data_IF_453564026998
#
_entry.id   IF_453564026998
#
_cell.length_a   1.000
_cell.length_b   1.000
_cell.length_c   1.000
_cell.angle_alpha   90.00
_cell.angle_beta   90.00
_cell.angle_gamma   90.00
#
_symmetry.space_group_name_H-M   'P 1'
#
loop_
_entity.id
_entity.type
_entity.pdbx_description
1 polymer ?
#
# COMPACT_ATOMS: atom_id res chain seq x y z
N UNK A 1 -8.70 -7.06 21.03
CA UNK A 1 -7.79 -8.13 21.66
C UNK A 1 -8.21 -10.02 21.57
N UNK A 2 -8.48 -10.30 22.87
CA UNK A 2 -9.06 -11.84 23.24
C UNK A 2 -10.01 -11.91 21.97
N UNK A 3 -10.85 -11.41 21.64
CA UNK A 3 -11.87 -11.75 20.55
C UNK A 3 -10.70 -12.97 19.49
N UNK A 4 -10.14 -11.48 18.82
CA UNK A 4 -9.23 -11.71 17.44
C UNK A 4 -8.59 -12.91 17.90
N UNK A 5 -8.04 -13.19 19.24
CA UNK A 5 -6.73 -14.37 19.26
C UNK A 5 -8.02 -15.72 19.25
N UNK A 6 -8.99 -15.83 19.89
CA UNK A 6 -10.37 -16.56 19.65
C UNK A 6 -10.24 -16.81 18.60
N UNK A 7 -10.58 -15.71 17.75
CA UNK A 7 -10.96 -15.89 16.60
C UNK A 7 -10.03 -17.18 15.74
N UNK A 8 -8.75 -16.36 15.81
CA UNK A 8 -7.47 -16.88 15.17
C UNK A 8 -7.14 -18.76 15.25
N UNK A 9 -7.88 -18.90 16.69
CA UNK A 9 -7.45 -20.23 17.54
C UNK A 9 -8.92 -20.93 16.70
N UNK A 10 -10.00 -21.09 16.24
CA UNK A 10 -11.12 -20.80 15.92
C UNK A 10 -10.80 -21.68 14.10
N UNK A 11 -9.88 -20.64 13.66
CA UNK A 11 -10.28 -20.43 11.95
C UNK A 11 -9.06 -21.85 11.87
N UNK A 12 -8.09 -21.39 12.64
CA UNK A 12 -7.05 -22.74 12.79
C UNK A 12 -7.42 -23.94 13.02
N UNK A 13 -8.02 -24.26 13.65
CA UNK A 13 -8.77 -25.56 13.84
C UNK A 13 -10.09 -26.18 12.76
N UNK A 14 -10.35 -25.14 11.99
CA UNK A 14 -11.49 -25.07 11.15
C UNK A 14 -10.83 -26.12 9.88
N UNK A 15 -11.86 -26.66 9.34
CA UNK A 15 -11.56 -27.23 8.20
C UNK A 15 -11.86 -26.80 6.78
N UNK A 16 -10.81 -26.30 5.86
CA UNK A 16 -11.06 -25.29 4.70
C UNK A 16 -12.40 -25.34 4.15
N UNK A 17 -13.02 -26.52 4.33
CA UNK A 17 -14.50 -26.69 3.28
C UNK A 17 -15.57 -26.11 4.31
N UNK A 18 -14.96 -25.53 5.32
CA UNK A 18 -16.53 -24.76 6.57
C UNK A 18 -16.08 -23.13 6.14
N UNK A 19 -14.57 -23.13 6.06
CA UNK A 19 -14.38 -21.59 5.79
C UNK A 19 -14.60 -20.58 5.25
N UNK A 20 -15.22 -21.12 3.73
CA UNK A 20 -15.62 -20.55 2.48
C UNK A 20 -17.50 -20.19 3.09
N UNK A 21 -17.88 -21.23 4.37
CA UNK A 21 -19.41 -20.84 4.37
C UNK A 21 -19.38 -19.93 5.44
N UNK A 22 -18.43 -19.32 5.70
CA UNK A 22 -18.47 -17.42 6.67
C UNK A 22 -17.45 -16.75 5.75
N UNK A 23 -17.65 -16.13 4.72
CA UNK A 23 -17.15 -14.83 4.25
C UNK A 23 -17.38 -13.76 5.21
N UNK A 24 -18.12 -13.41 5.63
CA UNK A 24 -17.94 -12.43 6.68
C UNK A 24 -16.75 -12.75 7.45
N UNK A 25 -15.98 -13.78 8.19
CA UNK A 25 -14.53 -13.59 8.47
C UNK A 25 -13.88 -12.97 7.74
N UNK A 26 -13.83 -13.48 6.26
CA UNK A 26 -12.93 -12.12 5.59
C UNK A 26 -13.17 -10.76 5.01
N UNK A 27 -14.33 -10.43 5.26
CA UNK A 27 -14.67 -8.73 5.20
C UNK A 27 -14.29 -8.43 5.97
N UNK A 28 -14.85 -9.29 7.94
CA UNK A 28 -14.59 -8.45 8.86
C UNK A 28 -13.00 -8.32 9.00
N UNK A 29 -12.55 -9.33 8.66
CA UNK A 29 -10.84 -9.02 8.38
C UNK A 29 -10.42 -7.48 8.08
N UNK A 30 -10.90 -7.89 6.43
CA UNK A 30 -10.84 -6.35 5.78
C UNK A 30 -11.15 -5.32 6.05
N UNK A 31 -12.19 -4.94 7.10
CA UNK A 31 -12.78 -3.92 7.56
C UNK A 31 -12.02 -3.52 8.90
N UNK A 32 -11.54 -4.46 9.56
CA UNK A 32 -10.83 -4.13 11.15
C UNK A 32 -9.19 -3.88 10.34
N UNK A 33 -8.86 -4.07 9.21
CA UNK A 33 -7.57 -3.61 8.60
C UNK A 33 -7.51 -1.96 8.51
N UNK A 34 -8.48 -1.28 8.49
CA UNK A 34 -8.35 0.20 8.56
C UNK A 34 -8.34 0.75 9.42
N UNK A 35 -8.00 -0.33 10.88
CA UNK A 35 -7.77 0.64 12.31
C UNK A 35 -6.23 0.66 12.16
N UNK A 36 -6.23 2.64 12.85
CA UNK A 36 -5.12 2.80 12.80
C UNK A 36 -3.95 2.19 14.48
N UNK A 37 -4.78 1.37 15.16
CA UNK A 37 -4.48 0.71 16.29
C UNK A 37 -3.35 -0.51 16.38
N UNK A 38 -2.29 -0.31 16.01
CA UNK A 38 -1.12 -1.05 15.41
C UNK A 38 -1.21 -2.70 16.06
N UNK A 39 -1.32 -2.90 17.35
CA UNK A 39 -1.23 -4.37 17.95
C UNK A 39 -2.62 -4.86 17.27
N UNK A 40 -4.30 -3.74 16.86
CA UNK A 40 -5.30 -4.36 16.85
C UNK A 40 -4.77 -5.52 15.36
N UNK A 41 -4.56 -4.74 14.95
CA UNK A 41 -3.77 -4.42 13.46
C UNK A 41 -2.87 -5.92 12.94
N UNK A 42 -2.44 -5.48 13.72
CA UNK A 42 -1.19 -7.08 13.64
C UNK A 42 -2.08 -8.46 13.90
N UNK A 43 -2.93 -8.72 15.36
CA UNK A 43 -3.94 -9.73 15.37
C UNK A 43 -4.77 -9.68 14.26
N UNK A 44 -5.60 -8.65 13.51
CA UNK A 44 -6.34 -8.48 12.30
C UNK A 44 -5.22 -9.50 11.10
N UNK A 45 -4.02 -9.03 10.97
CA UNK A 45 -3.46 -9.41 9.62
C UNK A 45 -2.72 -10.63 9.74
N UNK A 46 -2.67 -11.30 11.19
CA UNK A 46 -2.35 -12.89 12.16
C UNK A 46 -3.76 -13.63 11.52
N UNK A 47 -5.30 -13.09 11.94
CA UNK A 47 -5.93 -13.77 11.62
C UNK A 47 -6.37 -14.32 10.00
N UNK A 48 -6.20 -12.49 9.39
CA UNK A 48 -6.66 -13.03 7.71
C UNK A 48 -5.73 -13.97 7.31
N UNK A 49 -4.00 -13.75 7.46
CA UNK A 49 -3.23 -15.00 7.30
C UNK A 49 -3.97 -16.84 7.30
N UNK A 50 -4.56 -16.79 8.40
CA UNK A 50 -5.40 -17.90 8.49
C UNK A 50 -6.42 -18.31 8.07
N UNK A 51 -7.06 -17.35 7.79
CA UNK A 51 -8.11 -17.32 6.68
C UNK A 51 -8.18 -17.77 5.55
N UNK A 52 -7.02 -17.02 4.96
CA UNK A 52 -6.54 -17.23 3.70
C UNK A 52 -5.75 -18.31 2.89
N UNK A 53 -5.02 -18.84 4.35
CA UNK A 53 -4.11 -20.31 4.19
C UNK A 53 -5.41 -20.94 3.91
N UNK A 54 -6.47 -21.20 4.66
CA UNK A 54 -7.73 -21.71 4.48
C UNK A 54 -8.83 -21.99 3.09
N UNK A 55 -8.58 -20.67 2.59
CA UNK A 55 -9.16 -20.57 1.59
C UNK A 55 -8.33 -20.93 0.17
N UNK A 56 -8.49 -21.51 -0.60
CA UNK A 56 -7.69 -21.26 -2.79
C UNK A 56 -8.21 -19.87 -3.29
N UNK A 57 -7.03 -19.40 -3.58
CA UNK A 57 -7.64 -18.21 -4.34
C UNK A 57 -7.29 -18.64 -5.99
N UNK A 58 -6.83 -20.02 -6.49
CA UNK A 58 -6.19 -20.50 -7.31
C UNK A 58 -7.34 -20.67 -8.22
N UNK A 59 -8.90 -20.97 -7.62
CA UNK A 59 -9.90 -21.37 -8.62
C UNK A 59 -11.04 -19.79 -8.00
N UNK A 60 -11.93 -19.56 -9.24
CA UNK A 60 -12.98 -18.61 -9.05
C UNK A 60 -13.85 -18.81 -8.04
N UNK A 61 -14.72 -19.73 -7.56
CA UNK A 61 -15.64 -20.29 -6.63
C UNK A 61 -15.22 -20.03 -5.17
N UNK A 62 -14.07 -19.20 -4.99
CA UNK A 62 -13.82 -18.98 -3.63
C UNK A 62 -14.09 -17.00 -3.98
N UNK A 63 -13.79 -16.58 -5.12
CA UNK A 63 -13.71 -15.36 -5.29
C UNK A 63 -14.93 -15.33 -5.93
N UNK A 64 -15.93 -15.67 -6.33
CA UNK A 64 -17.35 -15.54 -6.67
C UNK A 64 -17.98 -15.31 -5.20
N UNK A 65 -17.79 -16.39 -4.36
CA UNK A 65 -18.50 -16.46 -3.02
C UNK A 65 -17.87 -15.54 -2.04
N UNK A 66 -16.86 -14.88 -2.25
CA UNK A 66 -16.15 -13.63 -1.25
C UNK A 66 -16.79 -12.22 -1.93
N UNK A 67 -17.06 -12.19 -3.56
CA UNK A 67 -17.27 -10.85 -4.33
C UNK A 67 -19.14 -10.90 -4.04
N UNK A 68 -19.81 -12.36 -3.99
CA UNK A 68 -21.25 -12.19 -3.48
C UNK A 68 -21.87 -12.14 -2.33
N UNK A 69 -20.77 -11.94 -1.32
CA UNK A 69 -20.90 -11.46 0.14
C UNK A 69 -20.64 -10.15 0.31
N UNK A 70 -20.10 -9.80 -0.39
CA UNK A 70 -19.08 -8.28 -0.47
C UNK A 70 -20.25 -7.54 0.38
N UNK A 71 -19.94 -6.75 1.57
CA UNK A 71 -20.94 -5.71 1.83
C UNK A 71 -21.56 -4.29 1.34
N UNK A 72 -22.30 -4.25 0.29
CA UNK A 72 -22.54 -3.30 -0.84
C UNK A 72 -23.04 -1.96 0.21
N UNK A 73 -23.47 -0.80 -0.14
CA UNK A 73 -23.90 0.23 -0.10
C UNK A 73 -25.40 -0.01 -0.59
N UNK A 74 -26.65 0.16 0.44
CA UNK A 74 -27.72 -0.11 -0.11
C UNK A 74 -28.68 1.07 -0.97
N UNK A 75 -27.62 1.55 -1.44
CA UNK A 75 -27.74 3.27 -2.57
C UNK A 75 -27.54 2.46 -4.33
N UNK A 76 -26.89 1.44 -4.22
CA UNK A 76 -26.81 0.66 -5.89
C UNK A 76 -28.66 -0.38 -6.03
N UNK A 77 -29.39 -0.23 -5.32
CA UNK A 77 -30.59 -0.63 -5.78
C UNK A 77 -31.61 0.00 -6.89
N UNK A 78 -31.41 0.85 -7.12
CA UNK A 78 -32.45 2.16 -7.55
C UNK A 78 -32.10 2.30 -9.27
N UNK A 79 -31.89 1.27 -9.75
CA UNK A 79 -31.65 1.18 -11.48
C UNK A 79 -31.81 -0.52 -11.78
N UNK A 80 -33.32 -0.28 -12.17
CA UNK A 80 -34.22 -1.51 -12.63
C UNK A 80 -34.76 -2.20 -11.61
N UNK A 81 -36.10 -2.91 -11.86
CA UNK A 81 -37.07 -2.32 -11.97
C UNK A 81 -38.34 -1.99 -11.42
N UNK A 82 -39.81 -1.40 -12.16
CA UNK A 82 -40.52 -0.85 -12.24
C UNK A 82 -41.44 -2.47 -12.30
N UNK A 83 -42.17 -2.64 -10.79
CA UNK A 83 -43.64 -3.61 -11.06
C UNK A 83 -44.05 -3.41 -9.84
N UNK A 84 -45.01 -3.02 -10.01
CA UNK A 84 -46.71 -3.23 -8.60
C UNK A 84 -46.04 -4.32 -7.89
N UNK A 85 -46.51 -4.09 -6.46
CA UNK A 85 -47.56 -4.87 -5.93
C UNK A 85 -47.55 -4.01 -4.65
N UNK A 86 -48.50 -3.25 -4.24
CA UNK A 86 -49.21 -3.00 -2.50
C UNK A 86 -49.33 -3.92 -1.62
N UNK A 87 -48.71 -3.81 -0.80
CA UNK A 87 -49.41 -4.53 0.73
C UNK A 87 -48.77 -3.94 1.72
N UNK A 88 -50.22 -3.15 1.87
CA UNK A 88 -50.21 -2.14 3.07
C UNK A 88 -50.52 -2.33 4.56
N UNK A 89 -49.43 -2.17 5.63
CA UNK A 89 -49.55 -2.55 6.90
C UNK A 89 -47.71 -2.42 7.69
N UNK A 90 -47.72 -1.59 8.63
CA UNK A 90 -48.37 -0.73 9.18
C UNK A 90 -47.07 -0.38 10.08
N UNK A 91 -46.90 0.99 10.55
CA UNK A 91 -45.90 1.79 10.79
C UNK A 91 -46.09 1.54 12.70
N UNK A 92 -44.37 1.70 12.79
CA UNK A 92 -44.09 1.78 13.82
C UNK A 92 -42.27 2.42 13.51
N UNK A 93 -41.87 3.31 14.33
CA UNK A 93 -40.59 4.41 14.29
C UNK A 93 -39.49 4.22 13.95
N UNK A 94 -39.16 4.53 12.55
CA UNK A 94 -38.00 4.54 12.84
C UNK A 94 -37.00 5.54 13.01
N UNK A 95 -36.33 5.37 14.18
CA UNK A 95 -35.23 5.88 14.56
C UNK A 95 -34.64 6.22 13.36
N UNK A 96 -33.61 7.59 13.86
CA UNK A 96 -33.01 8.14 12.21
C UNK A 96 -31.63 7.48 12.52
N UNK A 97 -31.22 6.82 11.82
CA UNK A 97 -29.81 5.99 11.02
C UNK A 97 -28.54 6.75 11.34
N UNK A 98 -28.15 7.55 12.36
CA UNK A 98 -27.12 8.17 12.40
C UNK A 98 -25.93 7.34 11.11
N UNK A 99 -25.33 8.18 10.32
CA UNK A 99 -24.40 8.59 9.11
C UNK A 99 -25.01 8.23 8.04
N UNK A 100 -25.56 9.15 7.03
CA UNK A 100 -25.18 8.97 5.77
C UNK A 100 -23.94 8.92 5.50
N UNK A 101 -22.92 8.49 5.66
CA UNK A 101 -21.42 8.06 5.38
C UNK A 101 -21.10 7.44 4.20
N UNK A 102 -20.72 7.75 3.07
CA UNK A 102 -20.07 7.43 2.07
C UNK A 102 -19.00 6.53 2.53
N UNK A 103 -19.18 5.08 2.32
CA UNK A 103 -18.20 4.15 2.51
C UNK A 103 -16.96 4.34 1.35
N UNK A 104 -15.65 4.27 1.93
CA UNK A 104 -14.70 4.58 0.93
C UNK A 104 -14.67 3.00 0.35
N UNK A 105 -14.50 3.20 -1.04
CA UNK A 105 -14.50 2.84 -2.65
C UNK A 105 -13.27 1.75 -1.96
N UNK A 106 -13.75 0.05 -1.99
CA UNK A 106 -13.03 -0.66 -1.95
C UNK A 106 -11.64 -0.90 -2.91
N UNK A 107 -10.51 -0.82 -2.32
CA UNK A 107 -9.41 -0.16 -3.63
C UNK A 107 -8.58 -2.07 -3.54
N UNK A 108 -9.29 -2.73 -2.63
CA UNK A 108 -8.51 -4.40 -2.09
C UNK A 108 -7.66 -4.06 -1.35
N UNK A 109 -7.54 -5.69 -1.19
CA UNK A 109 -6.78 -5.91 0.36
C UNK A 109 -5.31 -5.66 0.58
N UNK A 110 -4.90 -5.45 -0.62
CA UNK A 110 -3.27 -5.46 -1.11
C UNK A 110 -2.76 -4.19 0.05
N UNK A 111 -3.41 -3.17 -0.88
CA UNK A 111 -3.06 -1.57 -0.03
C UNK A 111 -2.90 -1.51 1.41
N UNK A 112 -4.08 -2.06 1.83
CA UNK A 112 -4.05 -2.43 3.28
C UNK A 112 -2.89 -3.16 3.99
N UNK A 113 -2.65 -3.98 3.34
CA UNK A 113 -1.46 -4.86 4.12
C UNK A 113 -0.11 -3.85 3.83
N UNK A 114 0.13 -3.48 2.65
CA UNK A 114 0.50 -2.78 1.86
C UNK A 114 1.31 -1.84 2.96
N UNK A 115 -0.04 -1.30 3.58
CA UNK A 115 0.72 -0.30 4.91
C UNK A 115 1.05 -0.89 5.97
N UNK A 116 1.02 -1.68 6.17
CA UNK A 116 1.36 -2.10 7.63
C UNK A 116 3.11 -2.82 7.36
N UNK A 117 3.66 -2.53 6.04
CA UNK A 117 5.03 -2.09 5.82
C UNK A 117 5.54 -1.02 6.39
N UNK A 118 4.66 0.35 6.94
CA UNK A 118 5.75 1.24 7.43
C UNK A 118 4.95 1.15 8.82
N UNK A 119 5.57 -0.24 9.53
CA UNK A 119 5.64 0.00 11.16
C UNK A 119 6.76 -1.19 11.95
N UNK A 120 7.85 -1.01 12.00
CA UNK A 120 8.95 -2.13 12.69
C UNK A 120 7.76 -3.23 13.20
N UNK A 121 6.88 -2.80 13.89
CA UNK A 121 5.22 -3.87 14.90
C UNK A 121 4.75 -4.50 13.66
N UNK A 122 3.97 -4.13 12.64
CA UNK A 122 3.00 -4.74 11.87
C UNK A 122 3.97 -5.80 10.62
N UNK A 123 4.98 -5.26 10.11
CA UNK A 123 6.20 -5.63 9.31
C UNK A 123 6.38 -7.11 9.42
N UNK A 124 6.68 -7.65 9.86
CA UNK A 124 6.74 -9.20 9.81
C UNK A 124 5.57 -9.82 9.73
N UNK A 125 4.21 -9.55 10.09
CA UNK A 125 2.95 -9.96 9.69
C UNK A 125 2.52 -9.59 8.29
N UNK A 126 3.04 -8.28 7.40
CA UNK A 126 2.46 -7.65 6.64
C UNK A 126 3.09 -8.52 5.64
N UNK A 127 4.62 -8.99 5.80
CA UNK A 127 5.37 -9.36 4.81
C UNK A 127 4.93 -11.52 4.63
N UNK A 128 4.48 -11.76 5.77
CA UNK A 128 3.55 -12.69 5.63
C UNK A 128 2.56 -13.03 4.93
N UNK A 129 1.75 -11.53 5.34
CA UNK A 129 0.46 -11.81 4.46
C UNK A 129 0.77 -11.44 2.70
N UNK A 130 1.66 -10.80 2.39
CA UNK A 130 2.29 -10.37 1.14
C UNK A 130 2.24 -11.61 0.52
N UNK A 131 3.01 -12.34 0.89
CA UNK A 131 3.47 -13.69 0.46
C UNK A 131 2.87 -14.60 -0.04
N UNK A 132 2.07 -14.81 1.00
CA UNK A 132 0.76 -15.41 0.84
C UNK A 132 -0.64 -15.08 -0.35
N UNK A 133 -0.87 -13.61 -0.52
CA UNK A 133 -1.57 -12.99 -1.33
C UNK A 133 -0.55 -12.83 -3.06
N UNK A 134 1.18 -13.48 -2.92
CA UNK A 134 1.68 -13.43 -4.10
C UNK A 134 1.09 -14.62 -4.96
N UNK A 135 -0.32 -14.41 -5.60
CA UNK A 135 -0.71 -15.19 -6.71
C UNK A 135 -1.38 -14.17 -7.88
N UNK A 136 -1.02 -14.98 -9.17
CA UNK A 136 -1.89 -13.95 -10.22
C UNK A 136 -2.98 -14.02 -10.61
N UNK A 137 -4.12 -14.80 -9.47
CA UNK A 137 -5.63 -14.25 -9.77
C UNK A 137 -6.03 -13.26 -9.07
N UNK A 138 -7.57 -13.26 -9.01
CA UNK A 138 -8.15 -12.44 -7.88
C UNK A 138 -7.79 -10.41 -7.32
N UNK A 139 -7.68 -10.09 -8.91
CA UNK A 139 -7.73 -8.51 -8.41
C UNK A 139 -8.72 -8.05 -8.10
N UNK A 140 -10.39 -8.54 -8.59
CA UNK A 140 -10.81 -7.98 -7.74
C UNK A 140 -11.41 -7.62 -5.93
N UNK A 141 -10.35 -8.92 -5.83
CA UNK A 141 -10.76 -8.94 -4.61
C UNK A 141 -8.69 -8.17 -3.71
N UNK A 142 -7.78 -8.38 -4.04
CA UNK A 142 -6.82 -8.28 -3.85
C UNK A 142 -6.56 -6.69 -4.53
N UNK A 143 -6.57 -6.53 -6.10
CA UNK A 143 -6.52 -4.55 -5.81
C UNK A 143 -6.36 -4.89 -7.21
N UNK A 144 -6.22 -3.62 -7.82
CA UNK A 144 -6.32 -2.95 -8.83
C UNK A 144 -5.80 -3.70 -10.46
N UNK A 145 -6.15 -4.45 -11.22
CA UNK A 145 -5.37 -5.38 -12.61
C UNK A 145 -4.11 -4.79 -12.89
N UNK A 146 -4.18 -3.73 -13.16
CA UNK A 146 -3.24 -2.60 -13.63
C UNK A 146 -1.76 -2.79 -12.63
N UNK A 147 -2.10 -2.12 -11.64
CA UNK A 147 -1.10 -1.74 -10.90
C UNK A 147 -0.87 -2.88 -9.51
N UNK A 148 -1.68 -3.65 -9.43
CA UNK A 148 -1.20 -4.54 -8.24
C UNK A 148 -0.39 -5.47 -8.29
N UNK A 149 0.39 -5.86 -9.27
CA UNK A 149 1.69 -6.63 -9.36
C UNK A 149 2.71 -5.51 -9.44
N UNK A 150 2.31 -4.37 -9.63
CA UNK A 150 3.88 -3.27 -9.66
C UNK A 150 4.17 -3.17 -8.07
N UNK A 151 2.70 -2.77 -7.27
CA UNK A 151 3.06 -2.61 -6.20
C UNK A 151 2.69 -3.32 -5.17
N UNK A 152 2.76 -4.92 -5.35
CA UNK A 152 3.57 -6.20 -4.82
C UNK A 152 4.98 -6.25 -4.73
N UNK A 153 5.62 -5.90 -5.85
CA UNK A 153 7.04 -6.26 -6.16
C UNK A 153 7.71 -4.80 -5.44
N UNK A 154 7.30 -3.82 -5.42
CA UNK A 154 7.68 -2.26 -4.96
C UNK A 154 7.63 -2.51 -3.25
N UNK A 155 6.44 -2.99 -2.96
CA UNK A 155 6.28 -3.25 -1.40
C UNK A 155 7.46 -4.21 -0.87
N UNK A 156 7.75 -5.04 -1.81
CA UNK A 156 8.45 -6.35 -1.10
C UNK A 156 9.61 -6.73 -1.75
N UNK A 157 9.63 -5.38 -2.79
CA UNK A 157 11.41 -5.68 -3.32
C UNK A 157 12.63 -5.68 -2.22
N UNK A 158 12.13 -4.52 -1.30
CA UNK A 158 12.72 -4.02 -0.13
C UNK A 158 13.30 -5.22 0.56
N UNK A 159 12.73 -5.88 1.36
CA UNK A 159 12.67 -6.93 1.93
C UNK A 159 13.63 -8.42 1.50
N UNK A 160 13.05 -8.23 -0.15
CA UNK A 160 14.12 -9.60 -0.70
C UNK A 160 15.45 -9.29 -0.98
N UNK A 161 15.88 -7.81 -1.34
CA UNK A 161 16.63 -7.01 -1.62
C UNK A 161 18.07 -7.45 0.47
N UNK A 162 17.07 -6.99 1.24
CA UNK A 162 17.79 -7.05 2.41
C UNK A 162 18.40 -8.78 2.89
N UNK A 163 17.37 -9.96 2.20
CA UNK A 163 17.93 -11.50 2.32
C UNK A 163 19.14 -11.44 1.13
N UNK A 164 20.26 -10.34 0.69
CA UNK A 164 21.09 -10.44 -0.08
C UNK A 164 22.12 -10.40 0.67
N UNK A 165 22.21 -9.91 1.45
CA UNK A 165 23.47 -8.86 2.54
C UNK A 165 23.84 -9.18 3.66
N UNK A 166 23.21 -10.74 3.59
CA UNK A 166 23.30 -11.45 5.32
C UNK A 166 24.50 -12.55 4.85
N UNK A 167 25.32 -12.21 5.35
CA UNK A 167 26.79 -13.31 5.35
C UNK A 167 26.11 -14.39 5.76
N UNK A 168 26.81 -15.73 4.83
CA UNK A 168 25.99 -17.05 5.67
C UNK A 168 26.75 -17.37 6.34
N UNK A 169 27.52 -17.11 7.04
CA UNK A 169 27.88 -17.07 8.55
C UNK A 169 27.15 -18.42 9.53
N UNK A 170 26.42 -19.13 9.11
CA UNK A 170 25.06 -19.44 10.44
C UNK A 170 24.88 -20.55 9.67
N UNK A 171 25.33 -21.86 10.49
CA UNK A 171 24.43 -23.52 10.24
C UNK A 171 22.67 -23.20 9.42
N UNK A 172 22.50 -24.63 8.96
CA UNK A 172 21.41 -24.88 8.57
C UNK A 172 20.63 -24.76 9.11
N UNK A 173 19.91 -24.83 10.26
CA UNK A 173 18.99 -24.03 10.97
C UNK A 173 18.96 -22.67 11.78
N UNK A 174 19.74 -21.81 11.14
CA UNK A 174 19.35 -20.53 11.78
C UNK A 174 17.93 -19.78 11.32
N UNK A 175 17.57 -18.85 12.31
CA UNK A 175 16.55 -17.97 11.78
C UNK A 175 16.45 -17.30 10.60
N UNK A 176 17.82 -17.04 10.09
CA UNK A 176 17.92 -15.94 9.03
C UNK A 176 18.39 -16.95 7.92
N UNK A 177 18.63 -17.86 8.03
CA UNK A 177 18.46 -18.56 6.72
C UNK A 177 17.18 -19.30 6.26
N UNK A 178 15.95 -19.41 7.34
CA UNK A 178 14.77 -19.57 6.71
C UNK A 178 13.98 -18.51 6.24
N UNK A 179 14.49 -17.33 6.65
CA UNK A 179 14.16 -15.53 6.01
C UNK A 179 14.81 -15.81 4.63
N UNK A 180 15.95 -16.26 4.23
CA UNK A 180 16.33 -16.09 2.53
C UNK A 180 15.55 -17.52 2.00
N UNK A 181 15.38 -18.41 2.43
CA UNK A 181 14.55 -19.75 1.86
C UNK A 181 12.90 -19.14 1.69
N UNK A 182 12.63 -18.45 2.63
CA UNK A 182 11.03 -17.80 2.42
C UNK A 182 11.34 -16.78 0.92
N UNK A 183 12.34 -16.13 0.95
CA UNK A 183 12.48 -15.01 -0.13
C UNK A 183 12.29 -15.49 -1.15
N UNK A 184 13.36 -16.67 -1.55
CA UNK A 184 13.23 -17.51 -2.53
C UNK A 184 11.96 -17.70 -2.98
N UNK A 185 11.61 -18.56 -2.34
CA UNK A 185 9.88 -18.93 -2.53
C UNK A 185 8.80 -18.09 -2.89
N UNK A 186 9.16 -16.63 -2.07
CA UNK A 186 7.81 -15.55 -2.66
C UNK A 186 8.98 -15.04 -4.03
N UNK A 187 9.99 -15.05 -4.66
CA UNK A 187 10.46 -14.64 -5.62
C UNK A 187 9.95 -15.27 -6.72
N UNK A 188 10.13 -16.61 -6.61
CA UNK A 188 9.65 -17.96 -7.26
C UNK A 188 8.25 -17.65 -7.99
N UNK A 189 7.14 -17.29 -6.96
CA UNK A 189 5.97 -17.12 -6.77
C UNK A 189 5.92 -15.73 -7.58
N UNK A 190 6.38 -14.56 -7.13
CA UNK A 190 6.26 -13.68 -8.18
C UNK A 190 7.01 -13.49 -9.62
N UNK A 191 7.81 -14.60 -9.77
CA UNK A 191 8.04 -15.04 -11.48
C UNK A 191 6.76 -15.38 -11.82
N UNK A 192 5.94 -16.35 -11.54
CA UNK A 192 4.68 -17.11 -11.63
C UNK A 192 4.12 -16.37 -12.10
N UNK A 193 3.48 -15.29 -11.27
CA UNK A 193 2.97 -14.39 -11.61
C UNK A 193 3.39 -13.05 -12.53
N UNK A 194 4.45 -12.71 -12.63
CA UNK A 194 5.18 -12.21 -14.17
C UNK A 194 4.61 -12.93 -15.49
N UNK A 195 5.01 -14.48 -15.03
CA UNK A 195 5.06 -14.96 -16.90
C UNK A 195 3.15 -15.08 -16.76
N UNK A 196 2.35 -15.10 -15.78
CA UNK A 196 1.05 -14.74 -15.99
C UNK A 196 0.24 -13.73 -16.44
N UNK A 197 1.18 -12.86 -16.59
CA UNK A 197 1.16 -11.17 -17.27
C UNK A 197 1.93 -11.22 -18.43
N UNK A 198 2.74 -12.49 -18.69
CA UNK A 198 3.56 -12.31 -20.30
C UNK A 198 4.69 -11.06 -19.84
N UNK A 199 5.03 -11.02 -18.81
CA UNK A 199 6.23 -10.45 -18.19
C UNK A 199 7.67 -11.16 -17.93
N UNK A 200 7.81 -12.12 -19.15
CA UNK A 200 8.95 -13.29 -19.28
C UNK A 200 10.25 -12.49 -19.25
N UNK A 201 10.68 -11.43 -18.99
CA UNK A 201 11.92 -11.26 -18.82
C UNK A 201 11.84 -10.44 -17.46
N UNK A 202 10.85 -10.37 -16.87
CA UNK A 202 10.92 -10.12 -15.55
C UNK A 202 10.54 -10.95 -14.14
N UNK A 203 9.98 -12.08 -15.29
CA UNK A 203 9.86 -13.56 -14.51
C UNK A 203 11.31 -14.09 -14.05
N UNK A 204 11.99 -14.17 -15.16
CA UNK A 204 13.75 -15.03 -15.25
C UNK A 204 14.86 -13.82 -14.59
N UNK A 205 14.20 -12.65 -14.42
CA UNK A 205 15.17 -12.35 -12.95
C UNK A 205 14.86 -12.45 -11.42
N UNK A 206 13.51 -13.07 -11.74
CA UNK A 206 12.86 -13.66 -10.24
C UNK A 206 12.75 -14.59 -10.09
N UNK A 207 13.43 -15.37 -10.84
CA UNK A 207 14.12 -17.35 -11.24
C UNK A 207 15.19 -17.14 -10.50
N UNK A 208 16.00 -16.02 -11.28
CA UNK A 208 17.59 -16.06 -11.27
C UNK A 208 18.05 -15.65 -9.60
N UNK A 209 16.92 -14.81 -8.68
CA UNK A 209 16.89 -14.77 -7.56
C UNK A 209 16.80 -15.81 -6.57
N UNK A 210 15.78 -16.52 -7.02
CA UNK A 210 15.44 -17.48 -6.43
C UNK A 210 16.35 -18.89 -6.47
N UNK A 211 17.03 -19.00 -7.28
CA UNK A 211 17.73 -19.42 -7.35
C UNK A 211 19.05 -19.55 -6.81
N UNK A 212 19.24 -17.99 -5.99
CA UNK A 212 20.63 -17.52 -5.84
C UNK A 212 22.14 -16.89 -6.51
N UNK A 213 21.84 -16.59 -7.79
CA UNK A 213 22.51 -16.42 -8.76
C UNK A 213 22.98 -14.63 -8.38
N UNK A 214 21.80 -13.67 -7.60
CA UNK A 214 22.16 -12.46 -6.91
C UNK A 214 22.95 -12.39 -5.95
N UNK A 215 24.01 -11.62 -6.01
CA UNK A 215 25.57 -11.74 -5.37
C UNK A 215 25.29 -10.22 -4.85
N UNK A 216 24.24 -9.37 -4.70
CA UNK A 216 24.10 -8.13 -3.91
C UNK A 216 22.86 -7.53 -4.25
N UNK A 217 22.73 -6.49 -3.72
CA UNK A 217 21.65 -5.80 -4.25
C UNK A 217 21.60 -4.52 -5.35
N UNK A 218 22.37 -4.33 -5.56
CA UNK A 218 22.49 -3.03 -7.02
C UNK A 218 22.62 -4.03 -8.10
N UNK A 219 23.08 -5.10 -8.36
CA UNK A 219 22.69 -5.93 -9.16
C UNK A 219 21.74 -6.48 -9.46
N UNK A 220 20.53 -6.90 -8.71
CA UNK A 220 19.39 -7.14 -8.26
C UNK A 220 18.47 -5.74 -9.27
N UNK A 221 18.84 -4.49 -8.23
CA UNK A 221 17.83 -3.93 -8.33
C UNK A 221 18.34 -3.11 -10.17
N UNK A 222 19.55 -3.19 -10.27
CA UNK A 222 19.80 -2.88 -12.04
C UNK A 222 18.96 -3.87 -13.21
N UNK A 223 18.87 -5.41 -12.77
CA UNK A 223 17.90 -5.71 -13.69
C UNK A 223 16.60 -5.74 -13.43
N UNK A 224 16.07 -5.70 -12.12
CA UNK A 224 14.92 -5.03 -12.23
C UNK A 224 14.30 -4.09 -12.65
N UNK A 225 14.99 -2.82 -12.24
CA UNK A 225 14.57 -1.49 -12.59
C UNK A 225 13.90 -1.17 -13.63
N UNK A 226 14.75 -1.14 -14.74
CA UNK A 226 14.51 -0.93 -16.58
C UNK A 226 13.14 -1.38 -16.82
N UNK A 227 13.09 -3.31 -16.57
CA UNK A 227 11.53 -3.88 -16.92
C UNK A 227 10.57 -3.26 -15.74
N UNK A 228 10.79 -2.90 -14.79
CA UNK A 228 9.04 -1.83 -14.13
C UNK A 228 9.31 -1.15 -14.92
N UNK A 229 10.11 -0.24 -14.84
CA UNK A 229 10.08 1.16 -15.55
C UNK A 229 9.54 1.24 -17.13
N UNK A 230 9.81 0.01 -18.00
CA UNK A 230 9.55 0.16 -18.97
C UNK A 230 7.59 -0.44 -19.09
N UNK A 231 7.26 -1.27 -18.08
CA UNK A 231 5.68 -1.95 -18.18
C UNK A 231 5.11 -0.77 -17.52
N UNK A 232 4.90 -0.08 -16.65
CA UNK A 232 4.46 0.70 -16.00
C UNK A 232 4.44 2.63 -16.07
N UNK A 233 5.86 2.98 -16.31
CA UNK A 233 6.03 4.06 -15.98
C UNK A 233 6.07 4.91 -17.84
N UNK A 234 5.44 5.50 -17.33
CA UNK A 234 5.58 6.93 -16.59
C UNK A 234 3.98 7.30 -15.80
N UNK A 235 3.35 6.09 -16.45
CA UNK A 235 1.85 6.13 -15.75
C UNK A 235 1.34 5.77 -14.37
N UNK A 236 2.37 4.49 -13.42
CA UNK A 236 2.36 4.18 -13.08
C UNK A 236 3.03 4.76 -11.52
N UNK A 237 3.85 5.58 -12.07
CA UNK A 237 5.31 6.11 -11.43
C UNK A 237 5.57 6.87 -10.13
N UNK A 238 4.14 7.86 -9.68
CA UNK A 238 3.42 8.11 -8.71
C UNK A 238 2.85 7.53 -7.58
N UNK A 239 2.50 5.96 -8.01
CA UNK A 239 1.78 5.09 -6.60
C UNK A 239 3.55 5.14 -6.47
N UNK A 240 4.26 4.20 -7.64
CA UNK A 240 5.42 3.43 -6.82
C UNK A 240 6.39 4.25 -6.28
N UNK A 241 6.83 5.40 -7.01
CA UNK A 241 7.81 6.40 -5.83
C UNK A 241 6.91 7.16 -4.36
N UNK A 242 6.04 7.54 -4.63
CA UNK A 242 4.98 7.38 -3.29
C UNK A 242 5.15 6.34 -2.18
N UNK A 243 4.85 5.41 -2.76
CA UNK A 243 5.10 4.13 -1.79
C UNK A 243 6.38 4.05 -0.81
N UNK A 244 7.35 4.26 -1.96
CA UNK A 244 8.66 3.98 -1.45
C UNK A 244 9.00 5.07 -0.58
N UNK A 245 8.71 6.41 -0.85
CA UNK A 245 9.13 8.15 -0.11
C UNK A 245 8.59 7.15 1.23
N UNK A 246 6.90 6.99 1.22
CA UNK A 246 6.59 6.70 2.08
C UNK A 246 7.07 5.32 3.39
N UNK A 247 7.40 4.50 2.81
CA UNK A 247 8.48 3.31 3.85
C UNK A 247 9.96 4.17 3.97
N UNK A 248 10.52 4.85 3.49
CA UNK A 248 11.39 5.66 3.76
C UNK A 248 11.52 5.91 5.14
N UNK A 249 10.34 7.16 5.20
CA UNK A 249 10.24 8.46 5.79
C UNK A 249 9.69 7.32 7.51
N UNK A 250 8.59 6.44 7.09
CA UNK A 250 7.82 5.39 8.37
C UNK A 250 8.30 4.30 8.61
N UNK A 251 9.00 3.98 7.42
CA UNK A 251 9.28 2.38 7.47
C UNK A 251 10.25 1.86 8.62
N UNK A 252 10.79 1.02 8.54
CA UNK A 252 11.95 0.10 9.70
C UNK A 252 13.23 0.30 8.43
N UNK A 253 14.05 0.99 9.70
CA UNK A 253 15.46 1.41 9.39
C UNK A 253 16.16 0.68 8.34
N UNK A 254 16.28 -0.34 8.77
CA UNK A 254 16.88 -1.40 8.06
C UNK A 254 16.62 -1.15 6.70
N UNK A 255 15.39 -0.74 5.99
CA UNK A 255 14.66 -0.71 4.67
C UNK A 255 15.59 0.85 3.91
N UNK A 256 16.11 1.78 4.91
CA UNK A 256 16.15 3.43 4.39
C UNK A 256 17.46 3.26 3.12
N UNK A 257 18.29 2.20 3.53
CA UNK A 257 19.66 2.57 2.37
C UNK A 257 19.09 1.65 1.28
N UNK A 258 18.14 0.22 1.18
CA UNK A 258 17.50 -0.66 0.04
C UNK A 258 16.84 0.59 -0.72
N UNK A 259 15.84 1.51 -0.18
CA UNK A 259 15.08 2.30 -0.54
C UNK A 259 15.74 3.27 -1.36
N UNK A 260 16.34 3.91 -0.85
CA UNK A 260 17.93 4.88 -1.40
C UNK A 260 18.18 4.62 -3.03
N UNK A 261 18.70 3.28 -2.89
CA UNK A 261 19.27 2.54 -4.23
C UNK A 261 18.23 2.22 -5.02
N UNK A 262 17.09 1.41 -4.84
CA UNK A 262 15.79 1.87 -5.55
C UNK A 262 15.14 3.06 -6.53
N UNK A 263 15.13 4.08 -5.30
CA UNK A 263 14.21 5.26 -5.97
C UNK A 263 15.76 5.84 -6.71
N UNK A 264 16.52 5.98 -6.52
CA UNK A 264 17.97 5.93 -7.74
C UNK A 264 18.02 4.93 -8.75
N UNK A 265 17.73 3.60 -9.03
CA UNK A 265 17.54 2.91 -10.41
C UNK A 265 16.52 2.53 -10.83
N UNK A 266 15.22 3.62 -10.26
CA UNK A 266 14.36 4.05 -10.86
C UNK A 266 14.34 5.14 -11.61
N UNK A 267 14.96 6.16 -10.55
CA UNK A 267 15.01 7.97 -11.02
C UNK A 267 15.69 7.73 -13.08
N UNK A 268 16.92 6.46 -12.78
CA UNK A 268 17.48 6.48 -13.54
C UNK A 268 17.07 6.33 -15.27
N UNK A 269 15.60 5.88 -14.83
CA UNK A 269 15.04 5.14 -16.17
C UNK A 269 13.63 5.98 -16.58
N UNK A 270 13.18 7.06 -15.61
CA UNK A 270 12.18 7.31 -15.97
C UNK A 270 11.88 9.01 -15.45
N UNK A 271 11.50 9.95 -16.38
CA UNK A 271 11.80 11.39 -16.26
C UNK A 271 10.39 11.38 -14.57
N UNK A 272 10.99 12.39 -13.73
CA UNK A 272 10.03 12.60 -12.78
C UNK A 272 9.64 13.65 -12.84
N UNK A 273 8.04 13.64 -12.20
CA UNK A 273 6.50 14.25 -12.66
C UNK A 273 7.30 15.80 -11.41
N UNK A 274 7.60 16.82 -11.84
CA UNK A 274 8.04 18.22 -11.27
C UNK A 274 6.73 18.83 -10.31
N UNK A 275 6.01 18.10 -10.30
CA UNK A 275 4.72 17.87 -9.02
C UNK A 275 5.05 16.91 -7.71
N UNK A 276 6.01 16.48 -8.49
CA UNK A 276 6.69 15.13 -7.15
C UNK A 276 8.27 15.58 -6.22
N UNK A 277 8.72 15.95 -7.48
CA UNK A 277 10.23 16.24 -7.53
C UNK A 277 10.12 17.00 -5.87
N UNK A 278 9.61 18.28 -5.59
CA UNK A 278 9.52 18.57 -4.57
C UNK A 278 10.09 17.95 -3.16
N UNK A 279 8.94 17.28 -2.94
CA UNK A 279 8.70 16.14 -2.10
C UNK A 279 9.51 14.92 -1.62
N UNK A 280 9.97 14.69 -3.05
CA UNK A 280 11.24 13.69 -2.93
C UNK A 280 12.31 14.32 -2.55
N UNK A 281 12.74 15.63 -3.12
CA UNK A 281 13.92 16.39 -2.61
C UNK A 281 13.69 16.57 -0.54
N UNK A 282 12.52 16.98 -0.88
CA UNK A 282 12.17 17.45 0.92
C UNK A 282 12.79 16.33 2.01
N UNK A 283 11.94 14.83 1.66
CA UNK A 283 12.62 13.61 2.33
C UNK A 283 13.72 13.55 2.24
N UNK A 284 14.54 13.53 1.38
CA UNK A 284 15.41 12.61 0.90
C UNK A 284 16.97 13.36 1.21
N UNK A 285 16.66 14.51 1.00
CA UNK A 285 17.77 15.83 1.59
C UNK A 285 17.58 15.86 2.94
N UNK A 286 17.02 15.58 4.15
CA UNK A 286 17.23 15.19 5.29
C UNK A 286 17.65 13.80 5.99
N UNK A 287 18.40 13.39 5.05
CA UNK A 287 18.92 12.16 5.12
C UNK A 287 20.29 12.07 4.74
N UNK A 288 20.86 13.74 3.97
CA UNK A 288 21.75 13.97 4.01
C UNK A 288 22.88 14.02 4.82
N UNK A 289 22.63 14.54 6.22
CA UNK A 289 23.16 14.66 7.35
C UNK A 289 23.09 13.40 8.37
N UNK A 290 22.60 12.31 7.56
CA UNK A 290 22.63 10.77 8.64
C UNK A 290 24.05 10.08 8.06
N UNK A 291 24.27 8.95 8.59
CA UNK A 291 24.78 7.86 7.67
C UNK A 291 24.89 7.12 6.26
N UNK A 292 23.36 7.97 5.83
CA UNK A 292 23.29 7.37 4.58
C UNK A 292 23.47 8.48 3.34
N UNK A 293 24.45 9.23 3.60
CA UNK A 293 24.35 10.53 3.08
C UNK A 293 24.97 10.26 1.58
N UNK A 294 25.57 9.36 0.89
CA UNK A 294 26.21 8.84 -0.09
C UNK A 294 25.03 8.15 -0.90
N UNK A 295 24.08 7.37 -0.45
CA UNK A 295 23.01 7.10 -1.11
C UNK A 295 22.21 7.96 -1.20
N UNK A 296 21.92 9.71 -0.43
CA UNK A 296 20.69 10.16 -0.18
C UNK A 296 21.40 11.54 -1.88
N UNK A 297 22.89 11.43 -1.46
CA UNK A 297 23.00 12.32 -2.34
C UNK A 297 23.28 11.68 -4.13
N UNK A 298 23.38 10.34 -4.12
CA UNK A 298 23.17 9.73 -5.18
C UNK A 298 21.86 9.88 -5.84
N UNK A 299 20.61 9.79 -4.51
CA UNK A 299 19.07 9.66 -5.13
C UNK A 299 19.01 11.03 -6.03
N UNK A 300 19.84 12.33 -5.24
CA UNK A 300 19.67 13.72 -5.46
C UNK A 300 19.90 14.06 -6.96
N UNK A 301 21.33 13.27 -6.83
CA UNK A 301 22.10 13.28 -8.41
C UNK A 301 20.78 13.33 -9.70
N UNK A 302 20.25 12.06 -9.40
CA UNK A 302 19.56 11.27 -10.33
C UNK A 302 18.26 11.90 -10.41
N UNK A 303 17.55 12.39 -9.08
CA UNK A 303 16.57 13.19 -9.70
C UNK A 303 17.22 14.66 -9.80
N UNK A 304 17.62 15.27 -9.81
CA UNK A 304 18.33 16.40 -11.16
C UNK A 304 18.39 16.21 -12.77
N UNK A 305 19.21 15.19 -12.54
CA UNK A 305 19.52 14.44 -14.11
C UNK A 305 18.00 14.48 -14.61
N UNK A 306 16.87 13.43 -14.12
CA UNK A 306 15.40 12.80 -14.43
C UNK A 306 14.83 14.40 -14.58
N UNK A 307 15.19 15.26 -13.91
CA UNK A 307 14.30 17.09 -14.12
C UNK A 307 14.79 17.65 -15.30
N UNK A 308 15.85 17.30 -15.26
CA UNK A 308 17.32 18.72 -16.75
C UNK A 308 16.96 17.65 -18.06
N UNK A 309 16.31 16.52 -18.30
CA UNK A 309 15.48 15.78 -19.67
C UNK A 309 14.26 16.94 -20.21
N UNK A 310 14.73 17.88 -20.59
CA UNK A 310 13.61 18.60 -21.76
C UNK A 310 14.04 17.62 -23.11
N UNK A 311 12.65 17.39 -23.51
CA UNK A 311 12.88 17.37 -24.94
C UNK A 311 12.62 18.41 -25.95
N UNK A 312 13.77 18.67 -26.04
CA UNK A 312 13.95 19.80 -27.34
C UNK A 312 15.47 21.04 -27.02
N UNK A 313 16.67 20.64 -27.63
CA UNK A 313 17.68 21.45 -28.45
C UNK A 313 18.61 20.79 -28.96
N UNK A 314 18.99 21.06 -30.23
CA UNK A 314 19.50 20.70 -31.36
C UNK A 314 20.82 19.83 -31.08
N UNK A 315 21.26 18.82 -31.65
CA UNK A 315 22.93 18.26 -31.81
C UNK A 315 24.12 18.94 -31.99
N UNK A 316 24.69 19.06 -31.43
CA UNK A 316 26.22 20.34 -31.17
C UNK A 316 26.22 19.63 -32.81
N UNK A 317 26.28 20.97 -33.34
CA UNK A 317 27.10 20.71 -35.07
C UNK A 317 28.77 21.23 -34.09
N UNK A 318 29.58 20.47 -34.42
CA UNK A 318 31.34 20.52 -34.09
C UNK A 318 31.64 21.86 -35.05
N UNK A 319 32.22 23.16 -34.49
CA UNK A 319 32.68 24.31 -35.54
C UNK A 319 34.02 24.77 -34.74
N UNK A 320 34.80 24.84 -35.40
CA UNK A 320 36.66 25.34 -34.90
C UNK A 320 36.79 26.39 -34.80
N UNK A 321 37.67 26.68 -33.88
CA UNK A 321 38.68 27.54 -33.30
C UNK A 321 38.60 28.21 -34.37
N UNK A 322 38.69 29.73 -34.03
CA UNK A 322 39.88 31.14 -34.24
C UNK A 322 39.65 32.39 -33.45
N UNK A 323 40.96 32.72 -32.81
CA UNK A 323 41.16 34.00 -32.05
C UNK A 323 40.94 35.01 -32.64
N UNK A 324 40.50 36.33 -31.55
CA UNK A 324 40.59 37.33 -31.94
C UNK A 324 40.42 38.32 -30.15
N UNK A 325 41.64 39.28 -30.42
CA UNK A 325 41.72 40.05 -29.24
C UNK A 325 40.72 41.61 -29.39
N UNK A 326 40.06 42.19 -28.66
CA UNK A 326 39.35 43.67 -28.71
C UNK A 326 38.17 43.79 -27.98
N UNK A 327 38.74 44.68 -26.81
CA UNK A 327 37.71 44.89 -25.98
C UNK A 327 36.53 46.05 -26.06
N UNK A 328 35.53 45.93 -25.49
CA UNK A 328 35.11 47.59 -24.96
C UNK A 328 33.83 46.93 -23.85
N UNK A 329 33.12 47.56 -22.91
CA UNK A 329 32.41 47.27 -21.80
C UNK A 329 31.18 47.71 -22.63
N UNK A 330 30.10 46.72 -22.65
CA UNK A 330 29.17 46.88 -22.58
C UNK A 330 27.83 45.79 -21.31
N UNK A 331 27.74 46.52 -20.61
CA UNK A 331 26.71 46.26 -18.85
C UNK A 331 25.23 45.49 -19.48
N UNK A 332 24.88 44.20 -19.37
CA UNK A 332 23.99 43.40 -18.82
C UNK A 332 23.95 42.36 -18.10
N UNK A 333 23.42 42.54 -16.79
CA UNK A 333 23.16 41.57 -15.78
C UNK A 333 21.53 41.73 -16.18
N UNK A 334 20.98 40.43 -16.23
CA UNK A 334 19.39 40.20 -15.49
C UNK A 334 20.19 39.19 -13.78
N UNK A 335 19.95 40.16 -12.97
CA UNK A 335 19.55 39.92 -11.69
C UNK A 335 17.89 39.45 -12.03
N UNK A 336 17.94 37.88 -11.71
CA UNK A 336 15.95 37.45 -11.05
C UNK A 336 16.39 36.98 -9.74
N UNK A 337 15.73 37.96 -8.82
CA UNK A 337 15.78 37.23 -7.94
C UNK A 337 14.48 36.37 -7.50
N UNK A 338 15.31 34.92 -7.00
CA UNK A 338 14.66 33.87 -6.34
C UNK A 338 13.73 34.63 -5.23
N UNK A 339 12.45 34.80 -5.46
CA UNK A 339 11.40 35.28 -4.70
C UNK A 339 9.89 35.32 -5.02
N UNK A 340 9.89 33.54 -5.19
CA UNK A 340 8.92 32.68 -5.62
C UNK A 340 8.16 32.77 -3.72
N UNK A 341 6.98 33.83 -4.60
CA UNK A 341 5.35 34.02 -2.87
C UNK A 341 5.13 32.45 -3.72
N UNK A 342 4.89 31.47 -2.30
CA UNK A 342 4.71 30.49 -2.16
C UNK A 342 3.32 30.74 -2.09
N UNK A 343 2.05 30.88 -2.90
CA UNK A 343 0.99 30.27 -3.01
C UNK A 343 0.39 28.90 -2.58
N UNK A 344 -0.71 28.91 -1.62
CA UNK A 344 -0.68 26.95 -1.85
C UNK A 344 -1.90 26.77 -2.96
N UNK A 345 -1.68 25.88 -3.86
CA UNK A 345 -2.52 25.27 -4.96
C UNK A 345 -2.69 24.20 -4.63
N UNK A 346 -4.35 24.17 -4.67
CA UNK A 346 -4.50 23.03 -4.20
C UNK A 346 -4.76 21.85 -5.39
N UNK A 347 -4.29 20.57 -5.09
CA UNK A 347 -4.37 19.43 -6.22
C UNK A 347 -5.33 18.85 -5.37
N UNK A 348 -6.37 18.11 -6.68
CA UNK A 348 -7.54 16.90 -5.97
C UNK A 348 -6.93 15.97 -6.99
N UNK A 349 -6.35 14.96 -6.64
CA UNK A 349 -6.47 13.87 -7.03
C UNK A 349 -6.31 12.64 -5.98
N UNK A 350 -6.84 11.24 -5.75
CA UNK A 350 -6.93 10.57 -4.74
C UNK A 350 -6.02 9.59 -4.59
N UNK A 351 -5.09 9.61 -3.20
CA UNK A 351 -5.03 8.84 -2.47
C UNK A 351 -5.05 8.73 -0.78
N UNK A 352 -6.08 9.00 -0.18
CA UNK A 352 -6.16 9.52 1.04
C UNK A 352 -5.60 8.49 2.07
N UNK A 353 -4.41 8.43 2.36
CA UNK A 353 -4.01 8.26 3.95
C UNK A 353 -2.95 9.20 4.49
N UNK A 354 -3.60 10.10 5.06
CA UNK A 354 -3.31 11.24 6.23
C UNK A 354 -2.17 11.06 6.90
N UNK A 355 -1.42 12.09 6.53
CA UNK A 355 -0.22 12.47 7.83
C UNK A 355 -0.31 14.08 7.84
N UNK A 356 0.11 14.51 9.32
CA UNK A 356 0.17 15.42 9.58
C UNK A 356 1.36 16.21 10.24
N UNK A 357 2.07 17.27 10.17
CA UNK A 357 2.13 18.33 10.49
C UNK A 357 2.40 19.66 10.44
N UNK A 358 2.03 20.57 11.12
CA UNK A 358 2.28 21.91 11.33
C UNK A 358 3.00 23.37 10.77
N UNK A 359 2.56 24.63 10.18
CA UNK A 359 1.99 25.16 11.72
C UNK A 359 1.63 26.90 10.81
N UNK A 360 0.51 27.37 11.84
CA UNK A 360 0.48 28.92 11.77
C UNK A 360 -0.10 30.00 10.37
N UNK A 361 -1.35 30.19 10.26
CA UNK A 361 -1.42 31.40 10.05
C UNK A 361 -3.12 31.62 9.88
N UNK A 362 -3.82 32.44 10.44
CA UNK A 362 -5.23 32.77 10.13
C UNK A 362 -6.25 32.56 8.73
N UNK A 363 -7.32 32.25 9.16
CA UNK A 363 -8.93 32.57 8.46
C UNK A 363 -9.74 31.57 8.75
N UNK A 364 -10.71 31.91 9.44
CA UNK A 364 -12.04 30.60 9.75
C UNK A 364 -12.59 30.48 8.32
N UNK A 365 -12.68 29.07 8.53
CA UNK A 365 -14.65 28.68 8.01
C UNK A 365 -14.55 27.20 8.21
N UNK A 366 -15.69 26.56 9.19
CA UNK A 366 -15.79 25.94 9.69
C UNK A 366 -15.13 24.30 9.50
N UNK A 367 -13.88 23.86 10.33
CA UNK A 367 -13.68 23.01 10.54
C UNK A 367 -14.91 21.78 11.32
N UNK A 368 -15.40 20.92 10.43
CA UNK A 368 -15.72 19.61 11.30
C UNK A 368 -14.51 18.85 11.79
N UNK A 369 -13.60 19.46 12.71
CA UNK A 369 -12.47 18.71 13.13
C UNK A 369 -12.42 17.18 13.51
N UNK A 370 -12.68 16.36 12.78
CA UNK A 370 -12.78 14.88 13.00
C UNK A 370 -11.21 14.71 13.05
N UNK A 371 -10.21 14.04 13.77
CA UNK A 371 -9.22 13.71 13.31
C UNK A 371 -9.14 12.41 12.80
N UNK A 372 -7.58 12.05 12.06
CA UNK A 372 -7.50 10.91 11.45
C UNK A 372 -7.74 9.23 12.09
N UNK A 373 -7.41 9.66 13.38
CA UNK A 373 -7.46 8.23 14.13
C UNK A 373 -9.36 8.17 14.58
N UNK A 374 -10.31 9.33 14.58
CA UNK A 374 -11.58 8.77 14.66
C UNK A 374 -12.15 8.91 13.70
N UNK A 375 -11.63 9.09 11.77
CA UNK A 375 -11.99 8.62 11.05
C UNK A 375 -11.68 7.42 10.98
N UNK A 376 -10.60 7.04 10.80
CA UNK A 376 -10.28 5.45 10.63
C UNK A 376 -11.49 4.89 11.96
N UNK A 377 -11.20 5.01 12.82
CA UNK A 377 -12.38 4.31 13.87
C UNK A 377 -13.74 4.23 13.17
N UNK A 378 -14.71 5.60 12.92
CA UNK A 378 -15.55 6.04 12.20
C UNK A 378 -15.77 4.56 10.68
N UNK A 379 -14.66 5.16 10.08
CA UNK A 379 -14.66 3.89 8.62
C UNK A 379 -14.61 2.19 9.35
N UNK A 380 -13.52 2.16 10.04
CA UNK A 380 -13.89 0.58 10.88
C UNK A 380 -15.03 0.68 11.05
N UNK A 381 -16.14 1.18 11.94
CA UNK A 381 -16.98 0.69 12.67
C UNK A 381 -18.17 0.41 11.63
N UNK A 382 -17.94 1.57 10.84
CA UNK A 382 -19.24 1.32 9.52
C UNK A 382 -18.75 0.17 9.04
N UNK A 383 -17.54 -0.34 8.40
CA UNK A 383 -17.35 -1.40 7.54
C UNK A 383 -17.83 -2.72 8.19
N UNK A 384 -17.45 -2.62 9.17
CA UNK A 384 -17.82 -3.73 10.26
C UNK A 384 -19.21 -3.65 10.96
N UNK A 385 -20.04 -2.80 10.64
CA UNK A 385 -21.49 -2.69 10.89
C UNK A 385 -22.18 -3.12 9.62
N UNK A 386 -21.48 -3.20 8.51
CA UNK A 386 -22.22 -3.33 7.56
C UNK A 386 -21.87 -5.08 7.09
N UNK A 387 -20.70 -5.45 7.60
CA UNK A 387 -20.07 -6.65 7.20
C UNK A 387 -21.36 -7.49 8.65
N UNK A 388 -21.79 -7.35 9.45
CA UNK A 388 -22.57 -7.99 10.82
C UNK A 388 -24.03 -7.43 9.63
N UNK A 389 -24.31 -6.47 9.38
CA UNK A 389 -25.98 -6.69 9.00
C UNK A 389 -26.29 -7.24 7.70
N UNK A 390 -25.12 -7.57 6.61
CA UNK A 390 -24.91 -8.76 5.81
C UNK A 390 -25.03 -10.16 6.08
N UNK A 391 -24.51 -10.59 7.40
CA UNK A 391 -24.90 -11.74 7.99
C UNK A 391 -26.18 -12.15 8.36
N UNK A 392 -26.55 -13.64 8.23
CA UNK A 392 -28.08 -13.60 8.81
C UNK A 392 -28.13 -13.86 10.58
N UNK A 393 -27.10 -14.04 10.98
CA UNK A 393 -27.42 -13.43 12.79
C UNK A 393 -27.38 -12.41 12.73
N UNK A 394 -26.67 -11.55 11.99
CA UNK A 394 -27.12 -9.85 12.34
C UNK A 394 -29.08 -9.31 11.87
N UNK A 395 -29.09 -9.82 11.08
CA UNK A 395 -30.95 -9.48 10.96
C UNK A 395 -31.66 -9.68 11.89
N UNK A 396 -31.19 -10.82 12.76
CA UNK A 396 -32.38 -11.37 13.95
C UNK A 396 -31.81 -11.25 15.43
N UNK A 397 -31.08 -10.31 15.44
CA UNK A 397 -31.16 -9.26 16.89
C UNK A 397 -32.03 -8.20 17.16
N UNK A 398 -33.47 -8.16 17.67
CA UNK A 398 -33.93 -7.43 18.17
C UNK A 398 -32.61 -7.67 19.54
N UNK A 399 -31.96 -5.97 19.64
CA UNK A 399 -31.82 -5.73 20.60
C UNK A 399 -32.46 -6.05 22.34
N UNK A 400 -33.85 -6.02 22.12
CA UNK A 400 -34.63 -6.03 22.83
C UNK A 400 -34.48 -7.49 23.76
N UNK A 401 -33.37 -8.51 23.37
CA UNK A 401 -33.16 -9.67 24.56
C UNK A 401 -31.39 -9.88 25.07
N UNK A 402 -31.03 -8.82 24.89
CA UNK A 402 -29.76 -9.27 25.68
C UNK A 402 -29.98 -9.28 27.11
N UNK A 403 -29.87 -10.26 27.68
CA UNK A 403 -29.96 -10.39 29.13
C UNK A 403 -28.72 -9.47 29.38
N UNK A 404 -28.85 -8.83 30.59
CA UNK A 404 -27.93 -7.86 31.21
C UNK A 404 -26.99 -9.12 31.83
N UNK A 405 -25.89 -9.71 31.76
CA UNK A 405 -25.06 -10.21 32.42
C UNK A 405 -24.59 -9.11 33.77
N UNK A 406 -25.12 -9.23 34.65
CA UNK A 406 -24.44 -8.91 35.98
C UNK A 406 -25.76 -8.67 37.22
N UNK A 407 -25.95 -9.77 38.22
CA UNK A 407 -26.59 -9.44 39.30
C UNK A 407 -26.32 -10.42 40.12
N UNK A 408 -25.28 -10.78 40.36
CA UNK A 408 -24.85 -11.42 42.11
C UNK A 408 -23.48 -10.71 42.55
N UNK A 409 -23.15 -10.00 43.68
CA UNK A 409 -22.73 -9.53 44.64
C UNK A 409 -23.34 -8.74 45.35
N UNK A 410 -24.00 -8.78 46.60
CA UNK A 410 -23.82 -9.39 47.47
C UNK A 410 -24.16 -8.17 49.07
N UNK A 411 -25.04 -8.87 49.62
CA UNK A 411 -25.66 -8.22 50.90
C UNK A 411 -24.46 -7.68 51.80
N UNK A 412 -25.00 -6.90 52.91
CA UNK A 412 -25.16 -7.33 54.21
C UNK A 412 -26.49 -6.85 54.48
#
# INVERSE_FOLDING_TARGET
>A
MEILLTLQVMVENMEPEKVILYPQLFWGCVAMMHTDFVHVYCQVLELFSRVIDRLSFRDTTTENVLLSSMPRDELDTNTSDSSEFQRTESRNACEPSPSNGKVPAFEGVQPLVLKGLMSTVSHGVSIKVLSRITVPSCDSIFGDAETRLLMHITGLLPWLCLQLGQDAVVGPTSPLQQQHQKACSVAANIAIWCRAKSLDELATVFLAYASGEFKGIENLLASVSPLLCNEWFPKHSALAFGHLLWLLEKGPVEYQRVILLMLKALLQHTPMDAAQSPHMYAIVSQLVESTLCWEALSVLEALLQSCSSLPGSHPPEAGSFENGFGGTDEKILPQTSFKARSGPLQFAAGIAYGAGSTLAGQANINESGISPRELALQNTRLMLGRVLDSCALGRRRDYRRLVPFVTTAGNP
#
